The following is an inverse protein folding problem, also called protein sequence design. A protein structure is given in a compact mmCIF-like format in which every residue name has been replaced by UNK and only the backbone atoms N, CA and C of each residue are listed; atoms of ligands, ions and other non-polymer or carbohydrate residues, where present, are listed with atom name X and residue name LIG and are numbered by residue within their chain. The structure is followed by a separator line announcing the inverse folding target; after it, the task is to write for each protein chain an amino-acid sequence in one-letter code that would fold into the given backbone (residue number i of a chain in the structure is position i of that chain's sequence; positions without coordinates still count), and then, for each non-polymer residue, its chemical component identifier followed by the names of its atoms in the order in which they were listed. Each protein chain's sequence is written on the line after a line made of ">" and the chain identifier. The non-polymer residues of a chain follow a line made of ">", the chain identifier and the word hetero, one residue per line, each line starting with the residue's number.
data_IF_533674813722
#
_entry.id   IF_533674813722
#
_cell.length_a   1.000
_cell.length_b   1.000
_cell.length_c   1.000
_cell.angle_alpha   90.00
_cell.angle_beta   90.00
_cell.angle_gamma   90.00
#
_symmetry.space_group_name_H-M   'P 1'
#
loop_
_entity.id
_entity.type
_entity.pdbx_description
1 polymer ?
#
# COMPACT_ATOMS: atom_id res chain seq x y z
N UNK A 1 -8.06 -28.71 -11.98
CA UNK A 1 -8.11 -28.22 -10.38
C UNK A 1 -6.41 -28.08 -10.46
N UNK A 2 -5.37 -27.44 -11.28
CA UNK A 2 -4.36 -27.54 -11.19
C UNK A 2 -4.15 -26.04 -10.91
N UNK A 3 -3.27 -25.15 -10.10
CA UNK A 3 -2.76 -23.75 -10.17
C UNK A 3 -4.38 -23.37 -9.16
N UNK A 4 -4.90 -23.63 -8.57
CA UNK A 4 -6.24 -23.28 -8.00
C UNK A 4 -5.59 -23.49 -6.28
N UNK A 5 -6.36 -22.53 -5.24
CA UNK A 5 -5.67 -22.95 -3.96
C UNK A 5 -6.70 -24.35 -3.51
N UNK A 6 -7.46 -24.23 -3.89
CA UNK A 6 -8.53 -26.01 -3.34
C UNK A 6 -7.57 -26.76 -3.69
N UNK A 7 -6.87 -26.90 -5.16
CA UNK A 7 -5.87 -27.68 -5.64
C UNK A 7 -4.80 -28.01 -4.84
N UNK A 8 -4.20 -27.21 -4.61
CA UNK A 8 -2.62 -27.18 -3.64
C UNK A 8 -3.27 -27.64 -2.74
N UNK A 9 -3.91 -27.47 -1.15
CA UNK A 9 -4.33 -27.63 -0.14
C UNK A 9 -4.64 -29.50 0.12
N UNK A 10 -5.83 -29.46 -1.08
CA UNK A 10 -5.74 -31.20 -1.28
C UNK A 10 -4.43 -31.84 -1.08
N UNK A 11 -3.62 -31.81 -2.76
CA UNK A 11 -2.29 -31.94 -2.37
C UNK A 11 -1.72 -32.18 -0.63
N UNK A 12 -1.07 -31.27 -0.03
CA UNK A 12 -0.91 -30.84 1.08
C UNK A 12 -1.43 -31.89 2.13
N UNK A 13 -2.70 -31.85 2.22
CA UNK A 13 -3.77 -32.95 2.95
C UNK A 13 -3.10 -34.39 2.62
N UNK A 14 -3.75 -34.79 1.35
CA UNK A 14 -3.08 -35.81 0.86
C UNK A 14 -1.69 -36.40 1.48
N UNK A 15 -1.20 -35.32 1.17
CA UNK A 15 0.23 -35.92 2.08
C UNK A 15 0.85 -35.72 3.14
N UNK A 16 -0.74 -35.84 4.12
CA UNK A 16 -0.13 -35.80 5.54
C UNK A 16 -0.09 -34.23 6.49
N UNK A 17 0.15 -33.17 5.36
CA UNK A 17 0.55 -32.09 6.12
C UNK A 17 -0.67 -31.33 7.00
N UNK A 18 -0.64 -31.25 8.83
CA UNK A 18 -1.73 -30.63 9.16
C UNK A 18 -1.94 -29.40 8.82
N UNK A 19 -2.96 -28.38 9.13
CA UNK A 19 -3.80 -27.06 8.99
C UNK A 19 -2.74 -26.32 9.39
N UNK A 20 -2.28 -26.49 10.96
CA UNK A 20 -1.32 -25.64 11.60
C UNK A 20 -0.10 -25.13 10.73
N UNK A 21 0.85 -26.40 10.29
CA UNK A 21 1.64 -26.28 9.06
C UNK A 21 1.44 -25.44 7.82
N UNK A 22 0.50 -25.38 7.43
CA UNK A 22 0.00 -25.03 6.03
C UNK A 22 -0.04 -23.27 7.03
N UNK A 23 -0.75 -23.02 7.89
CA UNK A 23 -1.00 -21.28 8.20
C UNK A 23 0.43 -21.13 8.50
N UNK A 24 1.28 -21.75 9.38
CA UNK A 24 2.96 -21.26 9.67
C UNK A 24 3.42 -21.00 8.30
N UNK A 25 3.44 -22.12 7.16
CA UNK A 25 3.87 -21.59 5.72
C UNK A 25 3.40 -20.67 5.26
N UNK A 26 1.70 -19.81 5.22
CA UNK A 26 1.28 -19.33 4.69
C UNK A 26 1.90 -17.87 5.39
N UNK A 27 2.22 -17.95 6.45
CA UNK A 27 2.54 -16.60 7.06
C UNK A 27 4.11 -16.29 6.74
N UNK A 28 4.90 -17.20 5.88
CA UNK A 28 6.31 -16.95 5.77
C UNK A 28 6.17 -16.27 3.79
N UNK A 29 5.12 -16.30 3.53
CA UNK A 29 4.82 -16.54 2.30
C UNK A 29 4.52 -14.96 2.08
N UNK A 30 5.41 -13.74 1.09
CA UNK A 30 4.91 -12.78 0.96
C UNK A 30 5.05 -12.69 -0.45
N UNK A 31 4.18 -12.15 -1.32
CA UNK A 31 4.03 -11.58 -2.55
C UNK A 31 3.72 -10.18 -2.73
N UNK A 32 4.83 -9.63 -3.69
CA UNK A 32 4.52 -8.20 -3.54
C UNK A 32 4.72 -7.74 -5.27
N UNK A 33 3.38 -7.41 -5.97
CA UNK A 33 3.52 -7.09 -7.20
C UNK A 33 3.78 -5.82 -7.31
N UNK A 34 4.89 -5.12 -8.00
CA UNK A 34 5.16 -3.79 -7.93
C UNK A 34 4.74 -3.26 -9.68
N UNK A 35 4.10 -2.40 -9.54
CA UNK A 35 3.70 -1.54 -10.63
C UNK A 35 4.72 -0.98 -11.66
N UNK A 36 4.97 -0.55 -12.84
CA UNK A 36 5.83 -0.55 -13.48
C UNK A 36 5.27 0.98 -14.59
N UNK A 37 5.99 1.82 -15.04
CA UNK A 37 5.26 2.60 -15.87
C UNK A 37 5.60 2.00 -16.89
N UNK A 38 4.74 1.54 -17.77
CA UNK A 38 4.26 1.46 -19.22
C UNK A 38 5.21 1.33 -20.58
N UNK A 39 6.10 1.44 -20.97
CA UNK A 39 7.02 2.67 -21.62
C UNK A 39 6.27 2.81 -23.16
N UNK A 40 4.99 2.16 -23.37
CA UNK A 40 4.58 1.93 -24.48
C UNK A 40 3.02 2.08 -24.58
N UNK A 41 2.30 2.59 -23.67
CA UNK A 41 0.76 2.59 -23.32
C UNK A 41 0.31 3.64 -24.12
N UNK A 42 0.58 3.54 -25.54
CA UNK A 42 0.02 4.55 -26.36
C UNK A 42 -1.76 4.54 -26.24
N UNK A 43 -2.25 3.55 -25.93
CA UNK A 43 -3.96 3.18 -25.48
C UNK A 43 -3.87 4.29 -24.41
N UNK A 44 -5.63 5.06 -24.41
CA UNK A 44 -5.51 6.24 -23.30
C UNK A 44 -6.67 4.74 -22.26
N UNK A 45 -6.39 5.42 -21.49
CA UNK A 45 -7.30 4.73 -20.42
C UNK A 45 -8.03 4.74 -19.95
N UNK A 46 -8.80 6.05 -21.22
CA UNK A 46 -10.26 6.02 -21.36
C UNK A 46 -10.84 4.81 -22.27
N UNK A 47 -10.03 4.17 -23.28
CA UNK A 47 -10.27 3.52 -24.16
C UNK A 47 -10.58 2.05 -23.49
N UNK A 48 -9.80 2.22 -22.60
CA UNK A 48 -9.62 0.38 -21.31
C UNK A 48 -11.19 0.26 -20.57
N UNK A 49 -10.77 1.44 -20.13
CA UNK A 49 -12.56 1.71 -19.57
C UNK A 49 -13.98 1.42 -20.35
N UNK A 50 -13.76 1.63 -21.88
CA UNK A 50 -15.03 1.74 -22.78
C UNK A 50 -14.80 0.23 -23.16
N UNK A 51 -14.11 -0.48 -23.77
CA UNK A 51 -14.11 -1.44 -24.07
C UNK A 51 -14.42 -2.57 -22.25
N UNK A 52 -13.80 -2.67 -21.43
CA UNK A 52 -14.53 -2.66 -20.15
C UNK A 52 -16.00 -2.50 -19.90
N UNK A 53 -16.41 -1.52 -20.35
CA UNK A 53 -18.38 -1.55 -20.08
C UNK A 53 -18.78 -2.03 -21.38
N UNK A 54 -18.32 -2.50 -22.10
CA UNK A 54 -18.28 -3.44 -23.26
C UNK A 54 -18.82 -4.25 -23.02
N UNK A 55 -17.59 -4.81 -22.21
CA UNK A 55 -17.63 -6.94 -21.68
C UNK A 55 -18.44 -6.67 -20.55
N UNK A 56 -18.93 -5.67 -20.02
CA UNK A 56 -20.12 -5.88 -18.79
C UNK A 56 -21.13 -5.94 -19.73
N UNK A 57 -21.50 -5.27 -20.44
CA UNK A 57 -22.78 -5.20 -21.21
C UNK A 57 -22.79 -6.62 -22.07
N UNK A 58 -22.01 -6.85 -22.51
CA UNK A 58 -21.87 -8.02 -23.25
C UNK A 58 -22.58 -9.29 -22.21
N UNK A 59 -21.73 -9.13 -20.90
CA UNK A 59 -21.98 -10.38 -19.94
C UNK A 59 -23.26 -10.06 -19.47
N UNK A 60 -24.01 -9.05 -19.28
CA UNK A 60 -25.29 -8.84 -19.33
C UNK A 60 -25.81 -9.57 -20.29
N UNK A 61 -25.63 -9.34 -21.49
CA UNK A 61 -26.45 -9.87 -22.44
C UNK A 61 -26.91 -11.55 -22.70
N UNK A 62 -25.30 -12.17 -22.22
CA UNK A 62 -25.35 -13.51 -22.23
C UNK A 62 -26.19 -13.73 -21.04
N UNK A 63 -26.75 -13.32 -19.79
CA UNK A 63 -27.34 -14.00 -18.79
C UNK A 63 -29.21 -14.38 -19.16
N UNK A 64 -29.37 -15.43 -19.02
CA UNK A 64 -30.97 -15.56 -19.50
C UNK A 64 -31.61 -16.14 -17.75
N UNK A 65 -32.96 -16.11 -17.84
CA UNK A 65 -34.13 -14.79 -18.21
C UNK A 65 -33.45 -13.43 -18.41
N UNK A 66 -33.17 -12.40 -19.90
CA UNK A 66 -33.54 -11.25 -20.11
C UNK A 66 -34.53 -10.85 -20.59
N UNK A 67 -35.00 -9.20 -20.08
CA UNK A 67 -35.94 -8.89 -20.53
C UNK A 67 -35.43 -8.51 -22.01
N UNK A 68 -36.62 -8.25 -22.94
CA UNK A 68 -36.39 -7.57 -24.27
C UNK A 68 -35.92 -6.06 -24.45
N UNK A 69 -36.50 -5.33 -23.57
CA UNK A 69 -36.44 -4.03 -22.69
C UNK A 69 -34.72 -3.79 -22.36
N UNK A 70 -34.43 -4.94 -21.44
CA UNK A 70 -33.03 -4.62 -20.95
C UNK A 70 -31.83 -4.90 -21.93
N UNK A 71 -32.16 -6.14 -22.98
CA UNK A 71 -31.30 -6.04 -23.75
C UNK A 71 -31.34 -5.35 -25.07
N UNK A 72 -32.47 -4.68 -25.24
CA UNK A 72 -32.44 -3.15 -26.25
C UNK A 72 -31.36 -2.31 -25.50
N UNK A 73 -31.71 -2.16 -24.29
CA UNK A 73 -31.00 -0.88 -23.56
C UNK A 73 -29.59 -1.04 -23.62
N UNK A 74 -28.82 -2.36 -23.61
CA UNK A 74 -27.86 -2.83 -23.05
C UNK A 74 -27.17 -3.00 -25.13
N UNK A 75 -27.81 -2.87 -25.97
CA UNK A 75 -27.49 -3.04 -27.02
C UNK A 75 -27.07 -1.34 -27.17
N UNK A 76 -28.23 -0.42 -26.98
CA UNK A 76 -28.02 0.64 -27.00
C UNK A 76 -26.75 1.38 -26.56
N UNK A 77 -26.28 0.67 -25.13
CA UNK A 77 -25.33 1.50 -24.63
C UNK A 77 -23.66 0.71 -25.15
N UNK A 78 -23.93 -0.49 -25.60
CA UNK A 78 -22.73 -0.95 -26.51
C UNK A 78 -22.36 -0.25 -27.97
N UNK A 79 -23.63 0.24 -28.77
CA UNK A 79 -23.46 1.03 -29.66
C UNK A 79 -23.04 2.63 -29.41
N UNK A 80 -23.45 3.16 -28.09
CA UNK A 80 -22.61 4.25 -28.11
C UNK A 80 -21.15 4.27 -27.59
N UNK A 81 -21.08 3.39 -26.73
CA UNK A 81 -19.30 2.93 -26.56
C UNK A 81 -18.60 2.79 -27.53
N UNK A 82 -19.37 2.02 -29.07
CA UNK A 82 -18.17 1.96 -29.69
C UNK A 82 -18.11 2.63 -31.11
N UNK A 83 -19.49 3.79 -31.00
CA UNK A 83 -19.53 5.57 -31.97
C UNK A 83 -18.23 6.19 -30.37
N UNK A 84 -17.93 5.99 -29.08
CA UNK A 84 -17.46 6.76 -28.80
C UNK A 84 -15.58 6.36 -29.11
N UNK A 85 -15.68 5.33 -28.97
CA UNK A 85 -14.08 4.76 -29.34
C UNK A 85 -14.11 5.28 -30.82
N UNK A 86 -14.77 4.89 -31.31
CA UNK A 86 -14.40 5.23 -32.64
C UNK A 86 -14.33 6.83 -33.82
N UNK A 87 -14.47 7.96 -32.19
CA UNK A 87 -14.45 9.70 -32.35
C UNK A 87 -13.55 9.62 -31.40
N UNK A 88 -12.64 8.31 -30.71
CA UNK A 88 -11.63 8.84 -29.94
C UNK A 88 -10.75 8.00 -30.61
N UNK A 89 -9.25 9.35 -30.79
CA UNK A 89 -8.09 9.30 -31.45
C UNK A 89 -7.43 8.01 -30.54
N UNK A 90 -6.94 6.96 -30.58
CA UNK A 90 -6.79 5.85 -29.79
C UNK A 90 -5.23 5.91 -29.51
N UNK A 91 -4.26 6.87 -30.41
CA UNK A 91 -3.23 7.24 -30.34
C UNK A 91 -2.58 8.59 -29.63
N UNK A 92 -1.69 8.59 -28.54
CA UNK A 92 -1.59 9.66 -27.74
C UNK A 92 -1.02 10.38 -28.79
N UNK A 93 -1.04 11.38 -28.89
CA UNK A 93 -0.14 12.48 -29.77
C UNK A 93 1.24 13.11 -29.49
N UNK A 94 1.42 13.37 -27.54
CA UNK A 94 1.74 13.51 -27.12
C UNK A 94 2.44 12.22 -25.52
N UNK A 95 3.97 12.29 -25.70
CA UNK A 95 4.20 11.54 -24.35
C UNK A 95 3.61 11.79 -23.54
N UNK A 96 2.88 11.33 -22.11
CA UNK A 96 2.20 10.95 -21.24
C UNK A 96 3.13 11.72 -19.80
N UNK A 97 3.01 12.51 -19.45
CA UNK A 97 3.73 12.87 -18.27
C UNK A 97 4.02 11.94 -16.99
N UNK A 98 4.74 11.84 -16.08
CA UNK A 98 5.18 10.96 -15.40
C UNK A 98 3.83 11.35 -14.18
N UNK A 99 3.38 12.38 -14.04
CA UNK A 99 2.13 12.32 -13.10
C UNK A 99 0.87 12.01 -13.72
N UNK A 100 0.66 12.11 -15.01
CA UNK A 100 -0.34 11.27 -16.03
C UNK A 100 0.22 9.49 -15.85
N UNK A 101 1.12 9.13 -15.64
CA UNK A 101 1.21 7.47 -15.40
C UNK A 101 1.29 7.51 -13.84
N UNK A 102 1.49 8.31 -13.00
CA UNK A 102 0.96 7.93 -11.90
C UNK A 102 -0.55 7.32 -11.45
N UNK A 103 -1.44 8.71 -12.07
CA UNK A 103 -2.99 8.24 -12.14
C UNK A 103 -3.34 7.45 -12.61
N UNK A 104 -1.97 7.08 -14.01
CA UNK A 104 -2.85 5.75 -14.72
C UNK A 104 -2.34 4.36 -13.96
N UNK A 105 -1.32 4.20 -13.18
CA UNK A 105 -0.72 3.65 -12.40
C UNK A 105 -1.88 3.18 -10.97
N UNK A 106 -2.61 4.55 -10.70
CA UNK A 106 -3.44 4.36 -9.44
C UNK A 106 -4.92 3.80 -9.56
N UNK A 107 -4.86 4.13 -11.27
CA UNK A 107 -6.63 3.61 -11.71
C UNK A 107 -6.63 2.09 -11.44
N UNK A 108 -6.24 1.12 -11.66
CA UNK A 108 -6.08 -0.29 -11.28
C UNK A 108 -6.79 -0.79 -10.21
N UNK A 109 -6.41 0.21 -8.58
CA UNK A 109 -6.73 -0.28 -7.87
C UNK A 109 -8.56 -0.06 -7.32
N UNK A 110 -8.61 1.29 -7.90
CA UNK A 110 -10.49 1.18 -7.74
C UNK A 110 -11.19 0.23 -8.93
N UNK A 111 -10.41 -0.01 -9.88
CA UNK A 111 -10.93 -1.02 -10.91
C UNK A 111 -11.44 -2.15 -11.10
N UNK A 112 -9.87 -2.69 -10.23
CA UNK A 112 -9.38 -4.37 -10.02
C UNK A 112 -9.56 -4.37 -8.79
N UNK A 113 -8.24 -3.93 -7.76
CA UNK A 113 -7.52 -4.39 -6.98
C UNK A 113 -8.45 -4.35 -5.47
N UNK A 114 -8.92 -3.43 -5.27
CA UNK A 114 -9.79 -3.37 -4.16
C UNK A 114 -10.95 -4.45 -3.82
N UNK A 115 -11.82 -4.65 -5.06
CA UNK A 115 -12.36 -5.66 -4.91
C UNK A 115 -11.68 -7.34 -5.35
N UNK A 116 -10.61 -7.36 -5.94
CA UNK A 116 -10.42 -8.80 -6.04
C UNK A 116 -9.14 -8.90 -4.72
N UNK A 117 -9.00 -8.10 -3.83
CA UNK A 117 -8.22 -8.25 -2.97
C UNK A 117 -8.90 -9.32 -1.89
N UNK A 118 -9.58 -8.93 -1.19
CA UNK A 118 -10.77 -9.24 -0.29
C UNK A 118 -11.49 -10.79 -1.10
N UNK A 119 -11.91 -10.50 -2.55
CA UNK A 119 -12.57 -12.05 -2.48
C UNK A 119 -11.10 -13.18 -2.58
N UNK A 120 -10.15 -13.05 -3.27
CA UNK A 120 -8.85 -14.01 -2.85
C UNK A 120 -8.67 -14.23 -1.84
N UNK A 121 -8.50 -13.63 -0.79
CA UNK A 121 -8.89 -13.84 0.86
C UNK A 121 -9.65 -14.52 1.10
N UNK A 122 -10.88 -14.49 0.66
CA UNK A 122 -12.46 -15.65 0.49
C UNK A 122 -12.48 -16.48 0.23
N UNK A 123 -11.64 -16.53 -1.14
CA UNK A 123 -11.34 -17.94 -1.94
C UNK A 123 -10.42 -18.98 -1.13
N UNK A 124 -9.45 -18.46 -0.47
CA UNK A 124 -8.53 -19.16 0.05
C UNK A 124 -8.86 -19.36 1.69
N UNK A 125 -9.88 -18.50 2.47
CA UNK A 125 -10.67 -18.96 3.82
C UNK A 125 -11.53 -20.16 3.04
N UNK A 126 -12.27 -20.03 1.80
CA UNK A 126 -13.44 -21.55 1.66
C UNK A 126 -12.46 -22.47 1.28
N UNK A 127 -11.45 -22.55 0.45
CA UNK A 127 -10.97 -23.58 0.13
C UNK A 127 -10.34 -23.92 1.25
N UNK A 128 -9.49 -23.72 2.50
CA UNK A 128 -8.91 -24.23 3.55
C UNK A 128 -10.33 -24.88 4.20
N UNK A 129 -11.69 -24.32 4.72
CA UNK A 129 -12.58 -25.00 5.31
C UNK A 129 -13.36 -25.88 4.29
N UNK A 130 -13.32 -25.91 3.22
CA UNK A 130 -13.80 -27.11 2.76
C UNK A 130 -12.48 -28.00 2.16
N UNK A 131 -11.44 -28.15 2.19
CA UNK A 131 -10.14 -29.33 2.43
C UNK A 131 -9.88 -29.59 3.64
N UNK A 132 -9.55 -29.23 5.36
CA UNK A 132 -9.45 -28.95 6.07
C UNK A 132 -10.80 -29.30 7.31
N UNK A 133 -11.53 -28.86 7.00
CA UNK A 133 -12.77 -28.84 8.15
C UNK A 133 -13.54 -28.14 8.55
N UNK A 134 -12.47 -26.87 8.73
CA UNK A 134 -12.38 -25.80 9.41
C UNK A 134 -11.81 -24.75 8.72
N UNK A 135 -12.76 -23.23 9.02
CA UNK A 135 -12.32 -21.95 8.89
C UNK A 135 -11.35 -21.15 9.91
N UNK A 136 -10.07 -20.86 9.58
CA UNK A 136 -9.56 -20.06 10.40
C UNK A 136 -10.31 -18.73 10.55
N UNK A 137 -11.20 -18.45 9.62
CA UNK A 137 -11.60 -16.68 9.66
C UNK A 137 -10.51 -15.72 9.33
N UNK A 138 -10.72 -14.42 9.01
CA UNK A 138 -10.31 -13.72 8.41
C UNK A 138 -9.43 -12.77 9.43
N UNK A 139 -9.69 -12.83 10.72
CA UNK A 139 -8.82 -12.58 11.97
C UNK A 139 -7.49 -13.71 11.58
N UNK A 140 -7.47 -14.74 11.46
CA UNK A 140 -6.36 -15.83 11.41
C UNK A 140 -5.68 -15.93 10.14
N UNK A 141 -5.75 -15.74 9.16
CA UNK A 141 -5.32 -15.32 8.24
C UNK A 141 -4.27 -14.26 7.89
N UNK A 142 -3.01 -14.87 7.32
CA UNK A 142 -1.70 -14.12 7.37
C UNK A 142 -2.13 -13.15 6.57
N UNK A 143 -1.73 -12.28 6.19
CA UNK A 143 -1.09 -10.91 5.08
C UNK A 143 0.32 -11.60 4.01
N UNK A 144 -0.73 -12.41 2.86
CA UNK A 144 -0.17 -12.80 1.86
C UNK A 144 0.66 -11.79 0.49
N UNK A 145 -0.55 -10.50 0.52
CA UNK A 145 -0.28 -9.73 -0.52
C UNK A 145 -0.21 -7.91 0.03
N UNK A 146 1.22 -7.57 -0.61
CA UNK A 146 1.56 -6.08 -1.01
C UNK A 146 1.62 -5.41 -2.24
N UNK A 147 1.12 -4.40 -1.99
CA UNK A 147 1.81 -3.86 -3.40
C UNK A 147 3.17 -3.13 -3.19
N UNK A 148 3.59 -3.10 -4.40
CA UNK A 148 4.68 -2.23 -4.88
C UNK A 148 4.49 -1.28 -5.96
N UNK A 149 5.29 -0.26 -6.27
CA UNK A 149 5.23 0.48 -7.27
C UNK A 149 6.97 1.35 -7.44
N UNK A 150 7.21 1.32 -9.18
CA UNK A 150 7.94 2.04 -9.53
C UNK A 150 7.63 3.65 -10.38
N UNK A 151 6.16 3.84 -10.17
CA UNK A 151 5.87 5.03 -10.83
C UNK A 151 6.08 6.52 -10.24
N UNK A 152 6.75 7.33 -10.64
CA UNK A 152 7.03 8.09 -9.53
C UNK A 152 8.13 8.16 -8.69
N UNK A 153 8.61 6.91 -8.89
CA UNK A 153 10.06 6.58 -7.81
C UNK A 153 11.28 5.97 -8.86
N UNK A 154 11.21 5.78 -9.71
CA UNK A 154 11.66 5.28 -10.87
C UNK A 154 12.85 6.36 -11.79
N UNK A 155 13.81 6.66 -10.75
CA UNK A 155 14.41 7.37 -11.96
C UNK A 155 15.58 7.38 -12.77
N UNK A 156 16.62 6.21 -12.89
CA UNK A 156 17.09 5.89 -13.33
C UNK A 156 16.63 5.91 -14.89
N UNK A 157 18.01 6.56 -15.56
CA UNK A 157 17.66 6.83 -17.34
C UNK A 157 16.78 7.79 -17.51
N UNK A 158 15.84 8.40 -16.51
CA UNK A 158 14.45 9.08 -16.62
C UNK A 158 14.81 10.38 -16.30
N UNK A 159 15.01 11.66 -16.63
CA UNK A 159 15.65 13.27 -15.42
C UNK A 159 13.82 13.74 -15.25
N UNK A 160 12.79 13.48 -15.92
CA UNK A 160 12.01 13.93 -15.68
C UNK A 160 11.03 13.28 -14.32
N UNK A 161 11.95 12.16 -13.62
CA UNK A 161 11.13 12.14 -12.50
C UNK A 161 11.78 12.74 -11.39
N UNK A 162 11.54 14.04 -11.04
CA UNK A 162 11.87 14.76 -9.99
C UNK A 162 11.55 14.48 -8.42
N UNK A 163 12.08 15.05 -7.16
CA UNK A 163 11.37 15.05 -5.80
C UNK A 163 10.20 15.30 -6.00
N UNK A 164 9.46 16.27 -6.46
CA UNK A 164 8.04 16.87 -6.71
C UNK A 164 7.36 15.26 -7.26
N UNK A 165 8.02 14.48 -8.24
CA UNK A 165 7.14 13.53 -8.79
C UNK A 165 6.27 12.80 -7.91
N UNK A 166 8.02 12.20 -6.63
CA UNK A 166 7.74 11.13 -5.79
C UNK A 166 6.63 11.75 -4.21
N UNK A 167 7.03 13.10 -4.10
CA UNK A 167 5.59 13.59 -3.44
C UNK A 167 4.35 13.51 -3.67
N UNK A 168 4.19 13.58 -4.95
CA UNK A 168 2.99 13.35 -5.61
C UNK A 168 2.68 12.23 -5.64
N UNK A 169 3.27 11.33 -6.35
CA UNK A 169 3.19 9.85 -6.18
C UNK A 169 2.51 9.17 -4.77
N UNK A 170 3.12 9.62 -3.77
CA UNK A 170 2.91 8.95 -2.26
C UNK A 170 1.24 9.47 -1.93
N UNK A 171 1.20 11.28 -2.27
CA UNK A 171 0.35 11.81 -2.03
C UNK A 171 -1.00 11.22 -2.42
N UNK A 172 -1.25 11.17 -3.73
CA UNK A 172 -1.96 10.75 -4.83
C UNK A 172 -2.49 9.65 -4.01
N UNK A 173 -1.59 8.31 -3.80
CA UNK A 173 -2.18 7.45 -3.51
C UNK A 173 -2.63 6.84 -2.21
N UNK A 174 -2.51 7.83 -1.24
CA UNK A 174 -2.78 8.15 0.41
C UNK A 174 -4.30 8.39 -0.01
N UNK A 175 -4.35 9.60 -0.91
CA UNK A 175 -5.35 10.24 -1.12
C UNK A 175 -6.82 9.03 -1.38
N UNK A 176 -6.03 8.78 -2.31
CA UNK A 176 -6.94 7.55 -3.12
C UNK A 176 -7.26 6.49 -2.11
N UNK A 177 -6.53 5.82 -1.27
CA UNK A 177 -6.77 4.57 -0.55
C UNK A 177 -7.86 5.55 0.23
N UNK A 178 -7.68 6.32 1.22
CA UNK A 178 -8.29 6.93 2.42
C UNK A 178 -10.13 7.45 1.88
N UNK A 179 -9.57 8.07 0.66
CA UNK A 179 -11.10 8.46 0.18
C UNK A 179 -11.92 7.17 -0.42
N UNK A 180 -10.95 5.72 -0.80
CA UNK A 180 -12.01 4.49 -0.94
C UNK A 180 -12.57 4.44 0.61
N UNK A 181 -12.14 3.95 1.52
CA UNK A 181 -12.19 4.19 3.10
C UNK A 181 -13.16 4.88 3.14
N UNK A 182 -13.14 6.08 2.95
CA UNK A 182 -14.47 6.94 3.33
C UNK A 182 -15.64 6.59 2.79
N UNK A 183 -15.66 6.22 1.19
CA UNK A 183 -17.07 5.86 0.72
C UNK A 183 -17.02 4.25 1.38
N UNK A 184 -16.30 3.53 1.66
CA UNK A 184 -16.90 1.69 2.28
C UNK A 184 -17.34 2.46 3.78
N UNK A 185 -16.71 3.37 4.55
CA UNK A 185 -17.56 3.68 5.85
C UNK A 185 -19.02 4.38 5.55
N UNK A 186 -19.52 5.46 4.92
CA UNK A 186 -20.11 5.85 4.40
C UNK A 186 -21.01 4.81 3.65
N UNK A 187 -20.86 3.83 2.82
CA UNK A 187 -21.70 2.43 2.66
C UNK A 187 -22.03 1.49 3.93
N UNK A 188 -21.21 1.21 4.88
CA UNK A 188 -22.11 0.86 5.73
C UNK A 188 -22.42 1.66 6.74
N UNK A 189 -22.42 2.82 7.19
CA UNK A 189 -23.61 3.66 7.43
C UNK A 189 -25.15 3.64 7.31
N UNK A 190 -24.87 3.24 6.31
CA UNK A 190 -26.65 3.01 5.51
C UNK A 190 -27.07 1.44 6.07
N UNK A 191 -25.86 0.40 5.92
CA UNK A 191 -25.89 -1.07 6.19
C UNK A 191 -26.43 -1.05 7.38
N UNK A 192 -25.54 -0.65 8.19
CA UNK A 192 -25.38 -1.15 9.92
C UNK A 192 -26.64 -0.22 10.79
N UNK A 193 -28.12 -0.31 9.96
CA UNK A 193 -28.97 0.42 11.14
C UNK A 193 -29.35 -0.20 12.45
N UNK A 194 -28.47 -1.14 13.16
CA UNK A 194 -28.92 -2.09 14.21
C UNK A 194 -29.27 -1.03 15.24
N UNK A 195 -30.66 -1.36 15.79
CA UNK A 195 -30.90 -0.65 17.05
C UNK A 195 -31.15 -1.06 18.60
N UNK A 196 -30.24 -0.67 19.41
CA UNK A 196 -30.28 -0.67 21.16
C UNK A 196 -31.66 -1.06 21.68
N UNK A 197 -32.59 -0.94 20.86
CA UNK A 197 -33.92 -1.56 21.58
C UNK A 197 -33.65 -2.88 21.18
N UNK A 198 -33.45 -3.59 20.02
CA UNK A 198 -33.74 -4.89 19.54
C UNK A 198 -32.49 -5.98 20.36
N UNK A 199 -31.37 -5.25 19.62
CA UNK A 199 -30.27 -5.90 20.33
C UNK A 199 -29.17 -5.11 20.80
N UNK A 200 -28.60 -5.56 22.00
CA UNK A 200 -27.05 -5.34 22.28
C UNK A 200 -26.34 -4.58 21.81
N UNK A 201 -25.41 -3.97 22.09
CA UNK A 201 -24.11 -3.76 21.92
C UNK A 201 -23.24 -3.99 22.99
N UNK A 202 -21.61 -4.11 22.51
CA UNK A 202 -20.56 -4.28 23.54
C UNK A 202 -20.20 -2.81 24.31
N UNK A 203 -20.32 -2.97 25.64
CA UNK A 203 -20.21 -1.94 26.74
C UNK A 203 -18.63 -1.15 26.25
N UNK A 204 -17.58 -2.01 25.10
CA UNK A 204 -16.32 -1.58 24.75
C UNK A 204 -16.60 -0.35 23.44
N UNK A 205 -17.89 -0.79 22.82
CA UNK A 205 -18.31 -0.18 21.73
C UNK A 205 -18.88 1.51 22.05
N UNK A 206 -19.89 1.05 23.38
CA UNK A 206 -20.35 2.22 23.57
C UNK A 206 -19.47 3.58 24.31
N UNK A 207 -18.05 2.75 24.96
CA UNK A 207 -17.45 4.03 25.47
C UNK A 207 -16.48 4.18 24.36
N UNK A 208 -16.30 3.63 23.45
CA UNK A 208 -15.62 4.25 22.61
C UNK A 208 -16.19 5.57 21.82
N UNK A 209 -17.68 5.55 21.76
CA UNK A 209 -18.44 6.39 20.51
C UNK A 209 -18.14 7.47 21.39
N UNK A 210 -18.72 7.01 22.99
CA UNK A 210 -19.03 8.37 24.34
C UNK A 210 -17.37 9.81 24.15
N UNK A 211 -16.03 8.43 24.05
CA UNK A 211 -14.98 9.07 24.01
C UNK A 211 -14.30 9.66 22.49
N UNK A 212 -15.35 9.59 21.56
CA UNK A 212 -15.34 10.54 19.98
C UNK A 212 -15.94 11.49 20.31
N UNK A 213 -17.33 11.42 21.18
CA UNK A 213 -18.27 12.18 20.94
C UNK A 213 -17.81 13.80 22.46
N UNK A 214 -17.10 12.98 23.10
CA UNK A 214 -16.68 14.21 24.08
C UNK A 214 -15.17 14.76 23.19
N UNK A 215 -14.53 14.10 22.54
CA UNK A 215 -12.95 14.60 21.98
C UNK A 215 -13.68 15.31 20.41
N UNK A 216 -14.83 15.05 19.85
CA UNK A 216 -15.02 16.23 18.75
C UNK A 216 -16.05 16.75 18.73
N UNK A 217 -16.82 16.46 19.55
CA UNK A 217 -18.06 16.62 19.89
C UNK A 217 -19.32 16.43 18.68
N UNK A 218 -20.32 16.57 19.06
CA UNK A 218 -21.79 16.29 18.71
C UNK A 218 -21.82 16.89 17.41
N UNK A 219 -21.41 17.87 16.64
CA UNK A 219 -21.43 18.23 15.19
C UNK A 219 -20.87 17.51 13.73
N UNK A 220 -20.20 16.92 14.12
CA UNK A 220 -19.35 15.77 13.31
C UNK A 220 -19.75 14.66 13.02
N UNK A 221 -21.24 14.07 14.07
CA UNK A 221 -22.07 12.95 13.12
C UNK A 221 -23.00 13.79 12.51
N UNK A 222 -23.88 12.96 12.09
CA UNK A 222 -25.31 13.18 11.06
C UNK A 222 -26.46 13.32 12.80
N UNK A 223 -25.94 13.42 13.47
CA UNK A 223 -26.80 13.07 15.14
C UNK A 223 -27.74 13.44 15.01
N UNK A 224 -28.59 14.69 14.42
CA UNK A 224 -29.75 15.10 14.16
C UNK A 224 -30.68 14.29 13.37
N UNK A 225 -30.08 13.79 12.51
CA UNK A 225 -30.69 12.30 11.62
C UNK A 225 -30.79 10.95 12.26
N UNK A 226 -30.00 10.41 13.03
CA UNK A 226 -29.60 9.50 13.14
C UNK A 226 -30.38 8.89 14.56
N UNK A 227 -31.21 8.26 14.83
CA UNK A 227 -31.53 8.09 16.15
C UNK A 227 -30.47 7.74 17.35
N UNK A 228 -30.30 7.68 18.41
CA UNK A 228 -29.70 7.66 19.54
C UNK A 228 -29.63 6.30 19.85
N UNK A 229 -30.57 5.24 19.40
CA UNK A 229 -30.68 3.90 19.22
C UNK A 229 -29.55 3.13 18.57
N UNK A 230 -28.80 3.99 17.64
CA UNK A 230 -28.40 3.37 16.55
C UNK A 230 -26.91 3.39 16.81
N UNK A 231 -26.20 3.21 17.44
CA UNK A 231 -24.87 3.09 18.05
C UNK A 231 -23.82 2.75 17.33
N UNK A 232 -23.89 1.76 16.48
CA UNK A 232 -22.96 1.69 15.47
C UNK A 232 -22.69 2.52 14.16
N UNK A 233 -24.22 3.42 13.60
CA UNK A 233 -23.99 4.58 13.10
C UNK A 233 -23.30 5.58 13.35
N UNK A 234 -23.27 6.04 14.37
CA UNK A 234 -22.64 7.15 15.19
C UNK A 234 -21.42 6.76 15.47
N UNK A 235 -20.87 5.70 15.89
CA UNK A 235 -19.39 4.86 15.44
C UNK A 235 -18.86 5.29 14.35
N UNK A 236 -19.97 5.28 13.06
CA UNK A 236 -19.16 5.07 11.30
C UNK A 236 -18.78 6.17 11.11
N UNK A 237 -20.15 7.26 11.43
CA UNK A 237 -19.88 8.74 11.30
C UNK A 237 -18.81 9.09 11.95
N UNK A 238 -18.53 9.04 13.21
CA UNK A 238 -16.85 9.50 14.15
C UNK A 238 -15.60 8.56 13.16
N UNK A 239 -15.57 7.82 12.89
CA UNK A 239 -14.83 6.86 11.75
C UNK A 239 -14.31 7.69 10.46
N UNK A 240 -15.84 8.13 9.82
CA UNK A 240 -15.40 8.75 8.75
C UNK A 240 -15.28 10.50 8.90
N UNK A 241 -15.73 10.75 9.49
CA UNK A 241 -14.91 12.11 9.98
C UNK A 241 -13.37 12.17 10.81
N UNK A 242 -12.95 11.26 11.16
CA UNK A 242 -11.42 10.74 11.63
C UNK A 242 -10.51 10.68 10.63
N UNK A 243 -11.34 9.50 9.37
CA UNK A 243 -10.53 9.72 8.06
C UNK A 243 -10.26 10.90 7.34
N UNK A 244 -11.98 11.35 7.09
CA UNK A 244 -11.45 13.20 6.35
C UNK A 244 -10.91 13.93 7.20
N UNK A 245 -10.22 14.13 8.11
CA UNK A 245 -9.17 14.52 9.10
C UNK A 245 -8.13 14.06 8.26
N UNK A 246 -7.64 12.88 7.98
CA UNK A 246 -6.43 11.77 7.73
C UNK A 246 -6.32 11.82 6.71
N UNK A 247 -6.89 12.45 6.18
CA UNK A 247 -7.16 12.96 4.07
C UNK A 247 -6.19 13.84 3.88
N UNK A 248 -6.85 14.78 4.95
CA UNK A 248 -7.09 16.46 4.36
C UNK A 248 -5.51 16.67 5.40
N UNK A 249 -4.95 16.26 6.38
CA UNK A 249 -3.95 16.65 7.05
C UNK A 249 -3.67 15.63 8.07
N UNK A 250 -2.26 14.87 8.33
CA UNK A 250 -2.17 13.88 9.46
C UNK A 250 -1.65 14.37 10.62
N UNK A 251 -1.51 15.69 10.72
CA UNK A 251 -1.18 16.52 11.92
C UNK A 251 -2.71 17.34 12.68
N UNK A 252 -3.58 16.92 12.00
CA UNK A 252 -5.09 16.93 13.06
C UNK A 252 -5.23 16.45 13.63
N UNK A 253 -5.55 17.15 15.12
CA UNK A 253 -5.67 16.19 16.80
C UNK A 253 -6.68 15.05 16.44
N UNK A 254 -7.66 15.07 15.36
CA UNK A 254 -8.61 14.06 15.50
C UNK A 254 -8.38 13.06 13.80
N UNK A 255 -6.98 13.31 13.45
CA UNK A 255 -6.77 12.12 12.24
C UNK A 255 -6.25 10.69 13.25
N UNK A 256 -6.43 10.21 12.47
CA UNK A 256 -6.10 8.78 12.89
C UNK A 256 -4.21 8.69 12.66
N UNK A 257 -3.49 8.12 13.67
CA UNK A 257 -2.36 8.35 14.01
C UNK A 257 -1.76 7.48 12.53
N UNK A 258 -2.26 6.30 12.43
CA UNK A 258 -1.87 5.11 11.96
C UNK A 258 -3.34 4.23 11.30
N UNK A 259 -2.66 3.44 10.20
CA UNK A 259 -3.89 2.61 9.75
C UNK A 259 -3.85 1.34 10.81
N UNK A 260 -3.45 1.30 11.65
CA UNK A 260 -3.66 0.46 12.52
C UNK A 260 -4.47 0.96 14.14
N UNK A 261 -4.94 2.15 13.96
CA UNK A 261 -5.59 2.72 14.76
C UNK A 261 -7.21 2.74 14.22
N UNK A 262 -7.17 2.91 13.17
CA UNK A 262 -8.77 2.66 12.14
C UNK A 262 -8.71 1.15 11.76
N UNK A 263 -7.58 0.39 11.81
CA UNK A 263 -7.76 -1.03 12.07
C UNK A 263 -8.70 -1.53 12.99
N UNK A 264 -8.18 -0.95 14.46
CA UNK A 264 -8.71 -1.44 16.01
C UNK A 264 -9.85 -0.80 15.85
N UNK A 265 -10.44 0.38 15.30
CA UNK A 265 -11.87 0.62 15.47
C UNK A 265 -12.78 -0.37 14.20
N UNK A 266 -12.77 -0.48 13.66
CA UNK A 266 -12.81 -1.95 12.73
C UNK A 266 -12.85 -3.32 13.58
N UNK A 267 -12.33 -3.63 14.24
CA UNK A 267 -12.29 -4.72 15.03
C UNK A 267 -13.18 -4.60 16.21
N UNK A 268 -13.27 -3.58 16.75
CA UNK A 268 -14.03 -3.19 17.94
C UNK A 268 -15.40 -3.32 17.20
N UNK A 269 -15.63 -2.72 15.98
CA UNK A 269 -17.27 -3.47 15.66
C UNK A 269 -17.46 -4.50 15.27
N UNK A 270 -16.30 -5.06 14.50
CA UNK A 270 -16.70 -6.41 14.43
C UNK A 270 -16.59 -7.23 15.81
N UNK A 271 -16.33 -7.14 16.32
CA UNK A 271 -16.30 -7.95 18.03
C UNK A 271 -17.31 -7.70 18.51
N UNK A 272 -18.27 -6.53 18.61
CA UNK A 272 -19.41 -6.29 19.07
C UNK A 272 -20.50 -6.58 18.11
N UNK A 273 -20.03 -6.69 16.66
CA UNK A 273 -21.17 -7.52 16.01
C UNK A 273 -21.14 -8.85 16.48
N UNK A 274 -20.13 -9.66 16.64
CA UNK A 274 -20.38 -11.21 16.67
C UNK A 274 -20.82 -11.14 18.05
N UNK A 275 -20.11 -10.54 18.80
CA UNK A 275 -21.22 -10.68 20.49
C UNK A 275 -22.42 -10.17 20.50
N UNK A 276 -22.72 -9.98 19.83
CA UNK A 276 -24.42 -9.43 19.58
C UNK A 276 -24.90 -10.50 18.29
N UNK A 277 -24.75 -11.79 18.22
CA UNK A 277 -25.21 -12.45 16.85
C UNK A 277 -25.28 -11.63 15.52
N UNK A 278 -24.43 -11.02 15.43
CA UNK A 278 -24.33 -10.19 14.01
C UNK A 278 -22.96 -10.66 12.80
N UNK A 279 -22.87 -12.27 13.31
CA UNK A 279 -21.61 -12.55 12.80
C UNK A 279 -21.14 -12.51 11.09
N UNK A 280 -22.46 -12.32 10.40
CA UNK A 280 -23.11 -12.64 9.19
C UNK A 280 -22.79 -10.99 8.53
N UNK A 281 -23.20 -9.82 9.71
CA UNK A 281 -22.60 -8.87 9.27
C UNK A 281 -21.31 -7.99 9.50
N UNK A 282 -20.62 -8.89 10.32
CA UNK A 282 -18.91 -9.10 10.45
C UNK A 282 -18.38 -9.50 9.31
N UNK A 283 -18.94 -10.45 8.96
CA UNK A 283 -18.08 -11.42 7.87
C UNK A 283 -18.41 -10.67 5.99
N UNK A 284 -19.80 -10.50 6.34
CA UNK A 284 -19.72 -9.70 4.89
C UNK A 284 -19.34 -8.16 4.72
N UNK A 285 -19.45 -7.37 5.69
CA UNK A 285 -19.76 -6.11 5.42
C UNK A 285 -17.28 -5.74 5.95
N UNK A 286 -17.47 -5.90 7.40
CA UNK A 286 -16.47 -5.53 7.98
C UNK A 286 -14.98 -6.52 7.63
N UNK A 287 -15.06 -7.55 7.42
CA UNK A 287 -13.77 -8.61 7.23
C UNK A 287 -13.48 -8.07 5.76
N UNK A 288 -14.28 -7.84 5.17
CA UNK A 288 -13.64 -7.63 3.36
C UNK A 288 -13.19 -5.71 3.50
N UNK A 289 -13.35 -4.97 4.28
CA UNK A 289 -12.72 -4.13 4.61
C UNK A 289 -11.22 -3.88 5.57
N UNK A 290 -11.34 -4.60 6.40
CA UNK A 290 -9.96 -5.11 7.27
C UNK A 290 -9.64 -5.73 6.73
N UNK A 291 -9.72 -6.77 5.69
CA UNK A 291 -8.78 -7.01 4.84
C UNK A 291 -7.90 -5.64 3.54
N UNK A 292 -8.59 -5.06 3.40
CA UNK A 292 -8.13 -4.09 2.78
C UNK A 292 -7.60 -3.05 3.22
N UNK A 293 -7.56 -2.70 4.91
CA UNK A 293 -6.51 -1.93 5.82
C UNK A 293 -5.24 -2.50 5.61
N UNK A 294 -5.60 -3.98 6.32
CA UNK A 294 -3.83 -4.52 6.38
C UNK A 294 -3.49 -4.61 5.27
N UNK A 295 -4.06 -4.54 4.27
CA UNK A 295 -3.03 -4.80 2.60
C UNK A 295 -2.59 -3.73 2.07
N UNK A 296 -3.40 -2.16 2.58
CA UNK A 296 -2.93 -1.17 1.77
C UNK A 296 -2.48 0.07 2.88
N UNK A 297 -3.37 -0.41 3.91
CA UNK A 297 -2.98 0.76 4.95
C UNK A 297 -3.39 1.90 4.59
N UNK A 298 -2.54 3.05 5.08
CA UNK A 298 -2.97 4.63 4.43
C UNK A 298 -2.26 4.96 3.54
N UNK A 299 -1.23 4.63 2.84
CA UNK A 299 -0.37 4.44 1.75
C UNK A 299 -0.27 3.77 0.81
N UNK A 300 -1.33 3.18 0.42
CA UNK A 300 -1.92 2.06 -0.44
C UNK A 300 -0.79 1.23 -1.01
N UNK A 301 0.31 1.36 -1.48
CA UNK A 301 1.35 0.30 -1.46
C UNK A 301 2.77 1.40 -1.08
N UNK A 302 3.93 0.61 -1.24
CA UNK A 302 5.42 0.58 -1.92
C UNK A 302 5.85 1.75 -2.82
N UNK A 303 6.34 2.75 -2.39
CA UNK A 303 7.48 3.36 -3.67
C UNK A 303 8.89 2.92 -3.32
N UNK A 304 9.24 2.22 -4.48
CA UNK A 304 10.26 2.23 -4.75
C UNK A 304 11.41 3.17 -5.35
N UNK A 305 12.06 3.91 -4.75
CA UNK A 305 13.01 4.54 -4.70
C UNK A 305 14.03 4.14 -6.17
N UNK A 306 14.28 4.39 -7.57
CA UNK A 306 15.48 3.55 -8.19
C UNK A 306 16.43 4.77 -8.86
N UNK A 307 17.60 4.79 -8.46
CA UNK A 307 18.78 5.39 -9.15
C UNK A 307 19.79 4.79 -9.19
N UNK A 308 20.86 5.37 -10.70
CA UNK A 308 21.74 4.61 -11.40
C UNK A 308 23.07 4.79 -10.46
N UNK A 309 23.92 3.67 -10.18
CA UNK A 309 25.42 3.89 -9.04
C UNK A 309 26.40 4.94 -9.67
N UNK A 310 26.53 4.75 -11.23
CA UNK A 310 27.36 6.30 -11.96
C UNK A 310 26.36 7.79 -11.23
N UNK A 311 25.13 7.65 -10.95
CA UNK A 311 24.50 8.92 -10.87
C UNK A 311 25.25 9.43 -9.18
N UNK A 312 24.83 8.67 -8.05
CA UNK A 312 25.59 8.53 -6.79
C UNK A 312 26.59 8.77 -7.11
N UNK A 313 28.07 7.95 -7.75
CA UNK A 313 29.11 8.37 -6.99
C UNK A 313 29.63 9.58 -7.74
N UNK A 314 28.86 10.24 -8.73
CA UNK A 314 28.89 11.46 -9.21
C UNK A 314 28.47 12.55 -8.24
N UNK A 315 27.37 12.16 -7.92
CA UNK A 315 26.57 13.27 -6.63
C UNK A 315 28.09 13.24 -5.26
N UNK A 316 28.25 12.10 -4.83
CA UNK A 316 29.54 12.00 -3.82
C UNK A 316 30.38 12.90 -4.33
N UNK A 317 31.30 12.89 -5.36
CA UNK A 317 32.31 13.40 -6.29
C UNK A 317 32.13 14.93 -6.23
N UNK A 318 31.09 15.73 -6.51
CA UNK A 318 30.56 16.77 -6.90
C UNK A 318 30.80 17.30 -5.24
N UNK A 319 30.33 16.84 -4.30
CA UNK A 319 30.19 17.53 -3.01
C UNK A 319 31.05 18.08 -2.88
N UNK A 320 31.46 19.46 -2.34
CA UNK A 320 32.62 19.80 -1.36
C UNK A 320 33.20 19.31 -0.14
N UNK A 321 34.51 19.10 -0.33
CA UNK A 321 35.41 18.38 0.92
C UNK A 321 35.37 18.63 2.07
N UNK A 322 34.90 20.01 2.12
CA UNK A 322 34.38 20.94 3.65
C UNK A 322 32.76 20.12 4.12
N UNK A 323 32.41 19.83 4.67
CA UNK A 323 31.29 19.30 5.48
C UNK A 323 30.40 20.53 5.54
N UNK A 324 29.76 21.09 4.11
CA UNK A 324 29.13 22.21 4.67
C UNK A 324 27.83 22.04 5.79
N UNK A 325 27.78 22.55 6.80
CA UNK A 325 26.98 22.12 7.87
C UNK A 325 25.58 22.90 7.22
N UNK A 326 25.18 22.84 6.57
CA UNK A 326 23.88 23.54 6.01
C UNK A 326 23.86 22.96 4.81
N UNK A 327 22.68 21.92 4.01
CA UNK A 327 22.38 21.73 3.23
C UNK A 327 22.33 22.81 1.79
N UNK A 328 21.51 23.90 2.57
CA UNK A 328 21.31 24.79 1.80
C UNK A 328 22.00 25.46 1.13
N UNK A 329 23.57 25.67 1.45
CA UNK A 329 24.64 26.28 0.81
C UNK A 329 25.18 25.39 -0.43
N UNK A 330 25.00 24.31 0.40
CA UNK A 330 25.70 23.14 -0.93
C UNK A 330 24.89 23.18 -2.10
N UNK A 331 23.34 23.32 -2.01
CA UNK A 331 22.57 23.10 -3.88
C UNK A 331 22.83 24.30 -4.32
N UNK A 332 23.19 25.45 -3.79
CA UNK A 332 23.35 26.44 -5.21
C UNK A 332 24.74 26.19 -5.99
N UNK A 333 25.72 25.23 -5.59
CA UNK A 333 27.05 25.59 -6.31
C UNK A 333 27.08 23.87 -7.11
N UNK A 334 25.95 22.82 -6.70
CA UNK A 334 26.03 21.23 -7.36
C UNK A 334 25.76 21.70 -8.83
N UNK A 335 26.25 20.52 -9.19
CA UNK A 335 25.43 20.70 -11.13
C UNK A 335 23.90 20.35 -10.71
N UNK A 336 22.99 20.73 -11.76
CA UNK A 336 21.29 20.41 -11.44
C UNK A 336 21.19 18.84 -11.22
N UNK A 337 21.87 17.83 -11.72
CA UNK A 337 21.62 16.08 -11.31
C UNK A 337 21.94 16.05 -9.63
N UNK A 338 22.85 16.48 -9.02
CA UNK A 338 23.41 16.68 -7.80
C UNK A 338 22.68 16.84 -7.10
N UNK A 339 21.82 18.03 -7.38
CA UNK A 339 21.13 19.11 -6.46
C UNK A 339 19.75 18.12 -6.61
N UNK A 340 19.18 17.90 -7.86
CA UNK A 340 18.08 16.83 -7.80
C UNK A 340 17.91 15.84 -6.92
N UNK A 341 19.14 15.13 -6.97
CA UNK A 341 19.60 14.11 -5.82
C UNK A 341 19.65 13.96 -4.43
N UNK A 342 19.83 15.47 -4.01
CA UNK A 342 19.90 15.79 -2.75
C UNK A 342 18.17 15.86 -2.27
N UNK A 343 17.77 16.80 -3.38
CA UNK A 343 16.50 17.14 -3.42
C UNK A 343 15.10 15.88 -2.86
N UNK A 344 15.58 15.03 -3.74
CA UNK A 344 15.19 13.95 -3.80
C UNK A 344 15.31 12.96 -2.26
N UNK A 345 16.43 12.73 -1.61
CA UNK A 345 16.40 12.20 -0.82
C UNK A 345 16.21 13.21 0.72
N UNK A 346 16.24 14.92 0.48
CA UNK A 346 15.99 15.10 1.04
C UNK A 346 14.28 15.28 1.78
N UNK A 347 14.01 15.13 0.13
CA UNK A 347 12.43 14.65 -0.04
C UNK A 347 12.38 13.43 1.31
N UNK A 348 12.59 12.27 0.89
CA UNK A 348 12.38 11.09 1.50
C UNK A 348 12.35 11.30 2.55
N UNK A 349 13.75 12.25 3.45
CA UNK A 349 13.82 12.04 4.89
C UNK A 349 12.76 12.99 5.36
N UNK A 350 11.84 13.73 5.06
CA UNK A 350 10.62 14.79 5.34
C UNK A 350 9.51 14.02 5.58
N UNK A 351 9.35 12.86 4.26
CA UNK A 351 8.31 11.82 4.09
C UNK A 351 8.49 10.94 5.59
N UNK A 352 10.01 10.29 5.75
CA UNK A 352 9.59 9.73 6.35
C UNK A 352 9.89 9.81 8.06
N UNK A 353 9.38 11.11 7.85
CA UNK A 353 9.54 11.88 9.56
C UNK A 353 7.79 12.06 9.65
N UNK A 354 7.31 12.22 8.73
CA UNK A 354 5.89 11.78 8.68
C UNK A 354 5.09 10.73 8.40
N UNK A 355 3.86 10.42 8.74
CA UNK A 355 3.24 9.37 9.66
C UNK A 355 3.32 8.33 7.92
N UNK A 356 4.09 8.09 7.03
CA UNK A 356 4.35 7.66 5.72
C UNK A 356 5.98 6.58 5.85
N UNK A 357 6.46 6.56 6.77
CA UNK A 357 7.84 5.68 7.11
C UNK A 357 7.40 4.38 5.89
N UNK A 358 6.75 3.45 6.12
CA UNK A 358 6.10 2.35 5.36
C UNK A 358 6.26 2.69 4.19
N UNK A 359 6.24 3.79 3.43
CA UNK A 359 5.53 4.00 1.86
C UNK A 359 7.12 4.13 1.15
N UNK A 360 8.11 4.12 1.83
CA UNK A 360 9.26 4.01 1.31
C UNK A 360 10.10 3.37 1.94
N UNK A 361 10.24 2.29 1.64
CA UNK A 361 10.84 0.77 1.86
C UNK A 361 12.65 0.97 1.67
N UNK A 362 12.22 0.85 -0.20
CA UNK A 362 13.64 0.57 -0.46
C UNK A 362 13.88 1.69 -1.34
N UNK A 363 15.49 1.77 -1.46
CA UNK A 363 15.95 2.21 -2.78
C UNK A 363 17.48 1.38 -3.38
N UNK A 364 16.78 1.17 -4.31
CA UNK A 364 17.75 0.46 -5.73
C UNK A 364 18.54 1.31 -6.30
N UNK A 365 19.74 0.94 -6.24
CA UNK A 365 20.63 0.85 -7.02
C UNK A 365 21.13 0.53 -8.42
N UNK A 366 20.77 0.52 -9.37
CA UNK A 366 21.15 0.19 -10.95
C UNK A 366 22.32 0.27 -10.62
N UNK A 367 22.82 -1.03 -12.06
CA UNK A 367 24.10 -1.49 -12.16
C UNK A 367 25.33 -1.31 -11.59
N UNK A 368 25.26 -1.69 -10.10
CA UNK A 368 26.04 -1.69 -8.97
C UNK A 368 26.90 -2.73 -9.30
N UNK A 369 28.12 -2.23 -9.27
CA UNK A 369 29.25 -2.83 -9.29
C UNK A 369 29.98 -2.93 -8.67
N UNK A 370 30.16 -2.64 -7.34
CA UNK A 370 30.95 -2.54 -6.06
C UNK A 370 30.49 -2.24 -4.82
N UNK A 371 30.37 -2.32 -3.67
CA UNK A 371 30.31 -2.15 -2.33
C UNK A 371 29.93 -0.73 -2.46
N UNK A 372 31.17 0.35 -3.00
CA UNK A 372 31.14 1.55 -2.80
C UNK A 372 29.76 2.30 -3.69
N UNK A 373 29.05 1.34 -4.54
CA UNK A 373 28.13 1.89 -5.37
C UNK A 373 27.14 1.83 -4.25
N UNK A 374 26.35 1.42 -3.31
CA UNK A 374 25.83 1.38 -2.08
C UNK A 374 26.18 2.20 -1.01
N UNK A 375 27.51 2.03 -0.76
CA UNK A 375 28.11 3.52 0.34
C UNK A 375 27.58 4.54 0.08
N UNK A 376 27.91 5.01 -1.48
CA UNK A 376 27.23 6.04 -1.84
C UNK A 376 25.85 6.73 -1.22
N UNK A 377 25.19 5.72 -1.30
CA UNK A 377 24.24 6.09 -0.98
C UNK A 377 23.55 6.39 0.35
N UNK A 378 24.34 5.77 1.29
CA UNK A 378 24.07 5.95 2.55
C UNK A 378 25.22 6.87 3.10
N UNK A 379 26.41 7.87 2.25
CA UNK A 379 26.52 8.63 2.32
C UNK A 379 26.08 10.00 2.17
N UNK A 380 25.39 9.80 0.92
CA UNK A 380 24.45 10.87 0.43
C UNK A 380 23.30 11.12 1.32
N UNK A 381 22.48 10.13 1.74
CA UNK A 381 21.50 10.07 2.88
C UNK A 381 21.90 10.96 4.37
N UNK A 382 22.95 10.79 4.83
CA UNK A 382 23.93 11.16 6.12
C UNK A 382 23.54 12.72 5.14
N UNK A 383 24.30 13.59 4.60
CA UNK A 383 24.31 14.59 4.02
C UNK A 383 22.78 15.01 3.82
N UNK A 384 21.97 14.49 3.70
CA UNK A 384 20.50 15.07 3.21
C UNK A 384 20.07 14.63 5.04
N UNK A 385 20.42 14.28 6.05
CA UNK A 385 20.13 14.46 6.96
C UNK A 385 19.05 13.18 7.70
N UNK A 386 19.45 12.13 6.77
CA UNK A 386 18.62 10.68 7.10
C UNK A 386 19.53 9.68 7.61
N UNK A 387 18.97 9.75 9.22
CA UNK A 387 19.92 8.97 10.11
C UNK A 387 18.95 7.30 10.29
N UNK A 388 20.49 6.55 9.35
CA UNK A 388 19.76 5.19 9.61
C UNK A 388 19.91 4.52 10.99
N UNK A 389 18.58 4.27 11.34
CA UNK A 389 18.29 3.57 12.40
C UNK A 389 18.78 2.43 13.07
N UNK A 390 19.77 1.90 13.61
CA UNK A 390 20.10 0.45 14.42
C UNK A 390 19.38 0.02 14.58
N UNK A 391 18.96 -1.36 14.00
CA UNK A 391 17.99 -1.88 15.16
C UNK A 391 18.75 -2.68 16.22
N UNK A 392 18.04 -2.25 17.22
CA UNK A 392 18.12 -2.82 19.09
C UNK A 392 18.00 -4.15 18.94
N UNK A 393 18.89 -4.72 19.07
CA UNK A 393 18.62 -6.24 19.56
C UNK A 393 20.23 -6.58 20.05
N UNK A 394 19.64 -7.00 21.54
CA UNK A 394 20.75 -7.49 22.40
C UNK A 394 21.09 -8.75 22.02
N UNK A 395 22.78 -8.26 21.29
CA UNK A 395 23.65 -9.53 21.34
C UNK A 395 24.61 -8.92 20.40
N UNK A 396 25.52 -8.12 20.32
CA UNK A 396 26.37 -6.79 19.40
C UNK A 396 27.40 -8.30 18.23
N UNK A 397 27.67 -9.24 19.02
CA UNK A 397 28.11 -10.18 17.91
C UNK A 397 27.56 -11.77 17.63
N UNK A 398 26.25 -11.24 17.91
CA UNK A 398 25.51 -12.52 17.22
C UNK A 398 24.37 -11.66 16.43
N UNK A 399 24.09 -10.11 16.46
CA UNK A 399 23.06 -9.05 15.47
C UNK A 399 24.24 -9.35 14.78
N UNK A 400 25.48 -8.73 14.66
CA UNK A 400 26.94 -8.09 13.61
C UNK A 400 26.29 -9.90 12.57
N UNK A 401 26.50 -10.92 12.89
CA UNK A 401 26.29 -12.08 12.23
C UNK A 401 25.18 -12.18 11.36
N UNK A 402 24.03 -11.33 12.06
CA UNK A 402 22.53 -11.47 11.43
C UNK A 402 22.26 -10.33 10.52
N UNK A 403 23.08 -9.55 11.04
CA UNK A 403 23.25 -8.25 9.73
C UNK A 403 23.72 -8.15 8.98
N UNK A 404 24.96 -8.89 8.38
CA UNK A 404 25.47 -9.34 7.85
C UNK A 404 24.89 -10.39 6.78
N UNK A 405 24.14 -11.43 7.96
CA UNK A 405 23.30 -12.33 7.06
C UNK A 405 22.05 -12.01 6.09
N UNK A 406 21.99 -10.49 6.63
CA UNK A 406 20.73 -9.99 5.85
C UNK A 406 20.65 -9.26 4.74
N UNK A 407 21.94 -8.41 4.93
CA UNK A 407 22.43 -7.41 3.47
C UNK A 407 23.19 -9.01 2.90
N UNK A 408 23.61 -9.68 3.40
CA UNK A 408 24.07 -10.76 2.76
C UNK A 408 23.01 -11.84 1.90
N UNK A 409 21.76 -11.55 2.69
CA UNK A 409 20.66 -12.36 2.10
C UNK A 409 20.12 -12.09 0.66
N UNK A 410 20.41 -9.91 0.90
CA UNK A 410 19.82 -9.67 -0.21
C UNK A 410 21.34 -9.68 -1.52
N UNK A 411 22.51 -9.79 -0.95
CA UNK A 411 23.89 -10.35 -1.94
C UNK A 411 23.41 -11.34 -2.27
N UNK A 412 22.76 -12.79 -1.41
CA UNK A 412 23.21 -13.99 -2.19
C UNK A 412 22.21 -14.48 -3.37
N UNK A 413 21.37 -13.23 -3.81
CA UNK A 413 20.48 -13.14 -5.22
C UNK A 413 21.34 -12.70 -6.52
N UNK A 414 21.95 -11.78 -6.05
CA UNK A 414 23.17 -11.16 -6.96
C UNK A 414 24.59 -11.10 -7.25
N UNK A 415 25.09 -11.81 -6.43
CA UNK A 415 26.64 -12.57 -6.38
C UNK A 415 26.87 -13.89 -6.10
N UNK A 416 27.03 -14.74 -7.11
CA UNK A 416 27.56 -16.21 -7.29
C UNK A 416 29.04 -16.41 -6.33
N UNK A 417 29.43 -16.35 -5.50
CA UNK A 417 30.38 -16.20 -4.83
C UNK A 417 31.01 -16.16 -3.17
N UNK A 418 30.71 -16.67 -2.33
CA UNK A 418 31.14 -16.71 -0.56
C UNK A 418 32.10 -15.79 -0.58
N UNK A 419 33.54 -15.47 -1.21
CA UNK A 419 34.70 -14.50 -0.92
C UNK A 419 34.40 -13.25 -1.35
N UNK A 420 33.40 -12.59 -1.65
CA UNK A 420 32.99 -10.48 -1.43
C UNK A 420 32.59 -10.96 -0.25
N UNK A 421 31.80 -11.45 0.47
CA UNK A 421 31.53 -11.38 1.60
C UNK A 421 32.41 -10.87 3.18
N UNK A 422 33.50 -11.78 3.00
CA UNK A 422 34.71 -12.14 4.42
C UNK A 422 35.25 -10.32 4.02
N UNK A 423 35.23 -9.76 2.55
CA UNK A 423 36.24 -8.32 2.51
C UNK A 423 34.79 -7.28 2.93
N UNK A 424 33.82 -7.50 2.55
CA UNK A 424 32.62 -6.30 2.96
C UNK A 424 32.58 -6.46 4.36
N UNK A 425 32.90 -7.50 5.41
CA UNK A 425 32.76 -6.97 6.48
C UNK A 425 33.78 -6.58 7.24
N UNK A 426 35.23 -6.86 6.54
CA UNK A 426 36.42 -6.20 7.52
C UNK A 426 36.83 -4.56 7.28
N UNK A 427 35.88 -4.51 6.06
CA UNK A 427 35.60 -3.14 5.39
C UNK A 427 34.97 -2.00 5.99
N UNK A 428 33.76 -2.75 6.21
CA UNK A 428 32.78 -2.01 7.10
C UNK A 428 33.45 -1.65 8.91
N UNK A 429 33.62 -2.50 9.21
CA UNK A 429 34.14 -2.72 10.62
C UNK A 429 35.29 -1.11 10.41
N UNK A 430 35.86 -1.21 9.72
CA UNK A 430 37.02 0.14 9.61
C UNK A 430 36.57 1.46 8.85
N UNK A 431 35.27 1.50 8.26
CA UNK A 431 34.64 2.88 8.06
C UNK A 431 33.76 2.99 9.21
N UNK A 432 33.06 1.73 10.09
CA UNK A 432 32.60 2.48 11.16
C UNK A 432 33.05 3.13 12.28
N UNK A 433 34.60 3.10 12.71
CA UNK A 433 35.36 3.73 13.48
C UNK A 433 35.69 4.87 13.09
N UNK A 434 35.50 5.53 12.01
CA UNK A 434 35.55 6.71 11.49
C UNK A 434 34.09 7.85 11.52
N UNK A 435 33.35 7.32 11.21
CA UNK A 435 32.01 8.27 11.00
C UNK A 435 31.25 8.03 12.86
N UNK A 436 31.97 7.70 14.08
CA UNK A 436 31.70 7.34 15.48
C UNK A 436 31.83 9.09 16.10
N UNK A 437 31.79 10.04 15.55
CA UNK A 437 32.41 11.28 16.65
C UNK A 437 31.35 12.48 15.43
N UNK A 438 30.05 12.33 15.41
CA UNK A 438 29.35 13.56 14.98
C UNK A 438 27.44 13.34 14.93
#
# INVERSE_FOLDING_TARGET
>A
MEGSFRGTLQRLRSAGVPLQRVLEALRRVHVTPVFTAHPTEITRHTIRLKRRHIARLLERLDQVPLSQADALEAEAQILAEITALWQTDEVRLKKPTVRDEIHMGLDYFPMVLFETVPRLYAELEESIGQVYGTSPGEAHLPELLRFGSWIGGDRDGNPFVTASCTRDALRMARHLVIDHYIAEITRLVSQLSMSLRRIAASEALAQRVRAYENSMGEEHSRWKRITEAELYRHFLDFIAARLRYSRDSSAHQHAYPSAQEFENDLLLMRESLCANRGERLASLLIDPLLRKVRTFGFHLHVLDIRQHAKVLAQGVSDMPSAVVTRADEARRILPAASSELLDTLGTIADLKKTQESAAIQHFIVSDTQSEDDILNVVRLAAVAGIQIKKTECGDEAAVERKRVRAVARFFRALAGSHAGLLRFEQRWRHAHQHFGTA
#
